data_IF_113051135621
#
_entry.id   IF_113051135621
#
_cell.length_a   1.000
_cell.length_b   1.000
_cell.length_c   1.000
_cell.angle_alpha   90.00
_cell.angle_beta   90.00
_cell.angle_gamma   90.00
#
_symmetry.space_group_name_H-M   'P 1'
#
loop_
_entity.id
_entity.type
_entity.pdbx_description
1 polymer ?
#
# COMPACT_ATOMS: atom_id res chain seq x y z
N UNK A 1 -6.96 -5.37 -10.14
CA UNK A 1 -5.63 -5.83 -11.05
C UNK A 1 -5.02 -6.49 -9.92
N UNK A 2 -4.38 -7.68 -10.27
CA UNK A 2 -3.47 -7.84 -9.10
C UNK A 2 -2.26 -6.90 -9.35
N UNK A 3 -2.00 -6.43 -8.01
CA UNK A 3 -0.61 -5.70 -7.67
C UNK A 3 0.77 -6.42 -8.04
N UNK A 4 1.78 -5.83 -8.09
CA UNK A 4 3.49 -6.68 -7.85
C UNK A 4 3.51 -7.62 -6.55
N UNK A 5 3.09 -7.02 -5.57
CA UNK A 5 2.87 -8.18 -4.52
C UNK A 5 1.90 -9.61 -4.48
N UNK A 6 0.65 -9.49 -5.29
CA UNK A 6 -0.11 -10.75 -5.07
C UNK A 6 0.60 -11.33 -6.64
N UNK A 7 1.69 -10.97 -7.73
CA UNK A 7 2.07 -11.72 -8.54
C UNK A 7 3.14 -12.23 -8.03
N UNK A 8 3.73 -11.57 -7.10
CA UNK A 8 4.54 -12.05 -5.79
C UNK A 8 4.50 -13.58 -4.98
N UNK A 9 3.09 -12.92 -4.92
CA UNK A 9 2.59 -14.12 -3.31
C UNK A 9 2.04 -15.57 -4.38
N UNK A 10 1.38 -15.11 -5.76
CA UNK A 10 1.09 -16.11 -6.63
C UNK A 10 2.35 -16.99 -7.14
N UNK A 11 3.57 -16.41 -7.44
CA UNK A 11 5.04 -17.03 -7.77
C UNK A 11 5.49 -17.82 -6.87
N UNK A 12 5.52 -17.29 -5.31
CA UNK A 12 5.35 -18.18 -4.41
C UNK A 12 4.75 -19.64 -3.86
N UNK A 13 3.96 -19.52 -4.18
CA UNK A 13 2.91 -20.41 -4.00
C UNK A 13 2.99 -21.68 -5.01
N UNK A 14 3.39 -21.42 -6.70
CA UNK A 14 3.49 -22.27 -7.41
C UNK A 14 5.15 -22.50 -7.23
N UNK A 15 5.87 -21.89 -6.59
CA UNK A 15 7.21 -22.52 -6.16
C UNK A 15 6.64 -23.70 -5.20
N UNK A 16 6.20 -23.19 -4.33
CA UNK A 16 6.13 -24.19 -2.82
C UNK A 16 5.88 -25.45 -3.05
N UNK A 17 4.84 -25.49 -4.36
CA UNK A 17 3.66 -26.78 -4.75
C UNK A 17 5.33 -27.68 -5.43
N UNK A 18 5.84 -27.46 -5.78
CA UNK A 18 6.78 -27.69 -6.45
C UNK A 18 8.28 -28.72 -5.61
N UNK A 19 7.90 -28.71 -4.28
CA UNK A 19 8.77 -29.37 -3.18
C UNK A 19 10.19 -28.54 -2.97
N UNK A 20 10.80 -29.06 -1.77
CA UNK A 20 11.43 -27.93 -0.47
C UNK A 20 12.84 -28.09 -1.62
N UNK A 21 13.10 -28.12 -2.75
CA UNK A 21 14.58 -27.62 -3.39
C UNK A 21 14.46 -26.29 -4.02
N UNK A 22 15.81 -25.29 -3.79
CA UNK A 22 15.41 -23.73 -3.94
C UNK A 22 15.43 -23.86 -5.77
N UNK A 23 14.25 -22.50 -6.30
CA UNK A 23 14.64 -23.15 -7.78
C UNK A 23 15.88 -22.70 -8.18
N UNK A 24 16.18 -22.98 -9.70
CA UNK A 24 17.19 -23.31 -10.33
C UNK A 24 17.87 -21.70 -10.63
N UNK A 25 17.00 -20.92 -10.98
CA UNK A 25 16.83 -19.26 -11.18
C UNK A 25 17.23 -18.85 -10.11
N UNK A 26 18.50 -17.85 -10.45
CA UNK A 26 19.01 -17.36 -9.56
C UNK A 26 17.83 -15.93 -8.28
N UNK A 27 17.15 -15.40 -9.30
CA UNK A 27 16.22 -14.41 -8.53
C UNK A 27 14.61 -15.39 -7.97
N UNK A 28 14.59 -16.60 -8.22
CA UNK A 28 13.78 -17.29 -7.40
C UNK A 28 13.82 -18.01 -6.42
N UNK A 29 15.32 -17.89 -6.29
CA UNK A 29 16.18 -18.42 -5.43
C UNK A 29 16.34 -17.52 -4.14
N UNK A 30 16.57 -16.37 -4.34
CA UNK A 30 16.35 -15.43 -3.38
C UNK A 30 15.27 -15.39 -3.18
N UNK A 31 14.06 -15.26 -3.78
CA UNK A 31 12.74 -14.84 -3.27
C UNK A 31 12.33 -16.24 -2.14
N UNK A 32 12.77 -17.48 -2.67
CA UNK A 32 12.88 -19.00 -1.48
C UNK A 32 13.26 -18.85 -0.53
N UNK A 33 14.35 -18.17 -0.22
CA UNK A 33 15.15 -17.77 1.14
C UNK A 33 14.74 -17.12 2.04
N UNK A 34 14.46 -15.96 1.37
CA UNK A 34 13.98 -14.63 2.09
C UNK A 34 12.22 -15.31 2.56
N UNK A 35 11.61 -16.12 2.05
CA UNK A 35 10.50 -16.58 2.23
C UNK A 35 10.32 -17.27 3.92
N UNK A 36 11.03 -17.84 3.30
CA UNK A 36 11.80 -19.08 4.59
C UNK A 36 12.12 -18.21 5.98
N UNK A 37 12.74 -17.53 5.55
CA UNK A 37 13.25 -16.20 6.79
C UNK A 37 12.61 -15.66 7.34
N UNK A 38 11.26 -15.15 6.36
CA UNK A 38 10.56 -14.03 7.31
C UNK A 38 9.01 -14.96 7.79
N UNK A 39 9.12 -16.49 7.56
CA UNK A 39 8.38 -17.65 8.26
C UNK A 39 9.07 -18.47 9.34
N UNK A 40 10.10 -18.51 9.51
CA UNK A 40 10.90 -18.49 11.27
C UNK A 40 11.60 -19.84 11.06
N UNK A 41 11.60 -20.01 9.22
CA UNK A 41 12.18 -21.79 8.76
C UNK A 41 13.45 -21.04 8.82
N UNK A 42 14.00 -20.04 9.09
CA UNK A 42 15.52 -20.74 8.99
C UNK A 42 16.08 -19.25 9.76
N UNK A 43 17.11 -19.68 10.59
CA UNK A 43 18.00 -18.24 11.37
C UNK A 43 18.65 -17.17 10.32
N UNK A 44 18.40 -15.75 10.69
CA UNK A 44 19.14 -15.13 10.18
C UNK A 44 21.01 -15.11 10.22
N UNK A 45 21.54 -15.34 9.56
CA UNK A 45 23.18 -15.23 8.97
C UNK A 45 23.44 -14.36 8.57
N UNK A 46 23.11 -13.63 7.99
CA UNK A 46 23.70 -12.11 7.18
C UNK A 46 23.29 -10.52 7.57
N UNK A 47 23.92 -9.79 7.64
CA UNK A 47 23.39 -8.45 7.20
C UNK A 47 22.35 -8.34 6.80
N UNK A 48 22.16 -8.27 4.87
CA UNK A 48 20.95 -9.10 4.50
C UNK A 48 19.82 -9.07 5.31
N UNK A 49 19.79 -10.80 5.56
CA UNK A 49 18.97 -11.55 6.08
C UNK A 49 17.80 -10.42 7.52
N UNK A 50 18.78 -9.96 8.46
CA UNK A 50 18.22 -9.03 8.84
C UNK A 50 17.65 -7.49 8.83
N UNK A 51 18.39 -7.18 7.37
CA UNK A 51 17.46 -5.92 6.59
C UNK A 51 16.48 -6.34 6.29
N UNK A 52 15.99 -7.89 5.73
CA UNK A 52 14.96 -8.55 5.07
C UNK A 52 13.87 -8.79 6.08
N UNK A 53 14.25 -9.10 7.13
CA UNK A 53 13.36 -9.32 8.33
C UNK A 53 12.97 -7.36 8.81
N UNK A 54 13.89 -6.87 9.05
CA UNK A 54 13.15 -5.62 9.15
C UNK A 54 12.53 -4.90 8.17
N UNK A 55 12.64 -5.26 6.67
CA UNK A 55 11.76 -4.57 5.93
C UNK A 55 10.19 -5.54 5.92
N UNK A 56 10.44 -6.63 6.48
CA UNK A 56 9.12 -7.28 6.41
C UNK A 56 8.63 -6.95 7.63
N UNK A 57 8.68 -6.48 9.11
CA UNK A 57 8.17 -6.03 10.06
C UNK A 57 7.82 -4.74 9.74
N UNK A 58 8.33 -3.98 8.77
CA UNK A 58 8.32 -2.25 8.59
C UNK A 58 6.72 -2.41 7.67
N UNK A 59 6.70 -3.47 6.80
CA UNK A 59 6.16 -3.75 6.04
C UNK A 59 4.55 -4.15 6.64
N UNK A 60 4.93 -4.93 7.61
CA UNK A 60 3.35 -5.70 8.25
C UNK A 60 3.00 -4.15 9.54
N UNK A 61 3.82 -3.37 9.53
CA UNK A 61 3.42 -2.53 10.45
C UNK A 61 2.75 -1.46 9.37
N UNK A 62 2.58 -1.22 8.05
CA UNK A 62 2.11 -0.50 7.44
C UNK A 62 0.84 -0.42 7.56
N UNK A 63 0.23 0.76 7.26
CA UNK A 63 -1.19 0.72 6.83
C UNK A 63 -1.45 0.00 5.39
N UNK A 64 -2.67 -0.55 5.38
CA UNK A 64 -2.88 -1.16 4.30
C UNK A 64 -3.06 0.01 3.38
N UNK A 65 -4.05 0.95 3.52
CA UNK A 65 -4.56 1.96 3.06
C UNK A 65 -3.41 3.20 2.94
N UNK A 66 -1.86 3.30 2.72
CA UNK A 66 -1.17 4.48 2.58
C UNK A 66 -1.55 5.74 2.44
N UNK A 67 -1.24 6.44 2.46
CA UNK A 67 -1.18 7.88 1.53
C UNK A 67 -0.66 8.22 0.52
N UNK A 68 -0.16 7.16 -0.22
CA UNK A 68 -0.07 6.93 -1.65
C UNK A 68 -1.40 6.23 -2.34
N UNK A 69 -2.11 5.05 -1.82
CA UNK A 69 -2.70 4.69 -2.05
C UNK A 69 -3.79 5.73 -2.43
N UNK A 70 -4.43 6.46 -1.39
CA UNK A 70 -5.44 7.34 -1.17
C UNK A 70 -5.02 8.52 -2.30
N UNK A 71 -4.04 8.96 -2.31
CA UNK A 71 -3.49 10.54 -3.46
C UNK A 71 -3.91 9.34 -5.13
N UNK A 72 -3.14 8.03 -5.39
CA UNK A 72 -3.70 7.32 -6.47
C UNK A 72 -5.26 7.21 -6.67
N UNK A 73 -5.78 7.42 -5.43
CA UNK A 73 -7.31 6.62 -5.78
C UNK A 73 -7.87 8.36 -6.38
N UNK A 74 -7.71 8.98 -5.48
CA UNK A 74 -7.99 10.78 -5.78
C UNK A 74 -7.66 11.07 -7.65
N UNK A 75 -6.39 10.57 -7.83
CA UNK A 75 -6.18 10.73 -9.55
C UNK A 75 -7.34 9.78 -10.53
N UNK A 76 -7.29 8.90 -9.75
CA UNK A 76 -8.72 8.32 -10.52
C UNK A 76 -9.83 8.42 -10.35
N UNK A 77 -10.09 9.05 -9.67
CA UNK A 77 -11.54 10.04 -9.34
C UNK A 77 -12.08 10.73 -10.04
N UNK A 78 -10.49 11.89 -10.18
CA UNK A 78 -10.44 12.91 -11.28
C UNK A 78 -10.47 12.95 -12.73
N UNK A 79 -10.21 11.31 -12.62
CA UNK A 79 -9.86 10.85 -13.69
C UNK A 79 -11.24 10.27 -14.74
N UNK A 80 -12.33 10.17 -13.78
CA UNK A 80 -13.35 9.83 -14.15
C UNK A 80 -14.34 10.72 -14.12
N UNK A 81 -14.14 12.20 -13.78
CA UNK A 81 -14.92 13.03 -14.27
C UNK A 81 -15.54 13.98 -12.97
N UNK A 82 -15.26 13.09 -12.12
CA UNK A 82 -15.22 14.01 -10.55
C UNK A 82 -14.30 14.99 -10.46
N UNK A 83 -15.12 16.34 -9.81
CA UNK A 83 -14.50 17.79 -9.55
C UNK A 83 -13.29 17.29 -8.38
N UNK A 84 -12.22 17.98 -8.14
CA UNK A 84 -11.33 17.92 -7.00
C UNK A 84 -11.91 17.74 -5.78
N UNK A 85 -13.04 18.83 -5.54
CA UNK A 85 -13.66 18.76 -3.75
C UNK A 85 -14.63 17.71 -4.03
N UNK A 86 -15.36 16.84 -4.61
CA UNK A 86 -16.02 15.57 -4.59
C UNK A 86 -14.85 14.40 -4.47
N UNK A 87 -14.13 14.63 -5.07
CA UNK A 87 -13.00 13.14 -4.82
C UNK A 87 -12.03 13.22 -3.89
N UNK A 88 -12.32 14.48 -2.88
CA UNK A 88 -11.50 14.78 -1.90
C UNK A 88 -12.86 14.18 -0.54
N UNK A 89 -13.73 14.52 -0.99
CA UNK A 89 -15.25 14.15 -0.11
C UNK A 89 -15.86 13.04 -0.12
N UNK A 90 -15.33 12.10 -1.58
CA UNK A 90 -15.59 10.44 -1.47
C UNK A 90 -14.72 9.85 -0.90
N UNK A 91 -13.32 10.27 -0.77
CA UNK A 91 -12.33 9.60 -0.11
C UNK A 91 -11.99 9.70 1.68
N UNK A 92 -12.60 11.33 2.00
CA UNK A 92 -12.97 11.27 3.16
C UNK A 92 -13.84 10.68 3.76
N UNK A 93 -14.97 10.40 3.53
CA UNK A 93 -16.39 9.97 3.80
C UNK A 93 -15.61 7.91 3.64
N UNK A 94 -15.05 7.35 2.62
CA UNK A 94 -14.36 6.06 2.74
C UNK A 94 -13.58 5.64 4.08
N UNK A 95 -12.60 7.23 4.09
CA UNK A 95 -11.77 6.61 5.25
C UNK A 95 -12.03 6.46 6.53
N UNK A 96 -13.14 7.61 6.63
CA UNK A 96 -14.22 7.58 7.76
C UNK A 96 -14.72 6.14 8.31
N UNK A 97 -15.13 5.14 7.16
CA UNK A 97 -16.33 4.62 6.82
C UNK A 97 -15.16 3.27 7.70
N UNK A 98 -14.11 3.18 7.55
CA UNK A 98 -12.87 2.06 7.45
C UNK A 98 -12.16 2.43 9.00
N UNK A 99 -13.11 3.68 9.88
CA UNK A 99 -12.70 3.59 10.93
C UNK A 99 -11.17 4.53 11.12
N UNK A 100 -10.20 4.91 9.89
CA UNK A 100 -9.64 5.64 9.86
C UNK A 100 -9.84 6.92 9.25
N UNK A 101 -10.03 7.74 11.21
CA UNK A 101 -10.12 9.26 10.65
C UNK A 101 -9.16 9.83 9.49
N UNK A 102 -9.70 10.28 8.93
CA UNK A 102 -8.17 11.21 8.04
C UNK A 102 -7.33 12.17 8.92
N UNK A 103 -6.72 11.86 8.97
CA UNK A 103 -5.52 13.03 9.49
C UNK A 103 -6.19 14.27 9.04
N UNK A 104 -6.55 15.57 9.78
CA UNK A 104 -7.03 16.80 9.17
C UNK A 104 -6.31 17.60 9.03
N UNK A 105 -5.55 17.64 7.38
CA UNK A 105 -4.67 18.10 7.52
C UNK A 105 -5.78 19.52 6.79
N UNK A 106 -5.48 20.29 7.53
CA UNK A 106 -6.62 21.62 7.44
C UNK A 106 -5.53 22.47 6.50
N UNK A 107 -5.47 21.97 5.22
CA UNK A 107 -5.31 22.86 4.16
C UNK A 107 -6.20 23.88 3.90
N UNK A 108 -6.18 24.75 4.82
CA UNK A 108 -7.55 25.51 4.85
C UNK A 108 -6.57 26.86 4.36
N UNK A 109 -6.68 26.79 2.64
CA UNK A 109 -5.99 27.64 1.79
C UNK A 109 -6.20 27.72 0.32
N UNK A 110 -7.60 27.43 0.15
CA UNK A 110 -7.77 28.54 -1.44
C UNK A 110 -9.31 29.15 -1.74
N UNK A 111 -10.38 28.88 -0.77
CA UNK A 111 -11.27 29.52 -1.03
C UNK A 111 -11.92 30.81 -0.39
N UNK A 112 -10.98 31.56 -1.52
CA UNK A 112 -11.17 33.38 -1.18
C UNK A 112 -11.86 33.44 -2.55
N UNK A 113 -13.55 32.83 -2.69
CA UNK A 113 -14.34 32.71 -3.69
C UNK A 113 -15.53 33.26 -3.10
N UNK A 114 -16.10 34.24 -2.95
CA UNK A 114 -17.22 35.32 -2.79
C UNK A 114 -18.66 34.30 -2.44
N UNK A 115 -18.41 34.96 -1.02
CA UNK A 115 -19.95 34.77 -0.19
C UNK A 115 -20.28 35.35 0.38
N UNK A 116 -20.37 37.11 0.48
CA UNK A 116 -21.01 37.94 1.06
C UNK A 116 -21.11 38.93 0.38
N UNK A 117 -22.45 39.38 -0.53
CA UNK A 117 -23.68 39.62 -0.12
C UNK A 117 -24.66 39.65 -1.08
N UNK A 118 -25.54 38.89 -1.04
CA UNK A 118 -26.90 38.81 -1.82
C UNK A 118 -27.99 38.52 -0.60
N UNK A 119 -28.21 39.68 0.32
CA UNK A 119 -29.64 39.31 0.80
C UNK A 119 -29.87 41.30 1.41
N UNK A 120 -31.31 41.82 0.70
CA UNK A 120 -31.44 43.19 1.79
C UNK A 120 -30.52 43.99 0.87
#
# INVERSE_FOLDING_TARGET
MMGPDGRRALRMSLLMEMGEEAPGTPELAVLWHEDRLMRGEREPVSVYDRWVLARARDAAERPIFDEHFWRMRRVDLIRAGFDRKEARDVIAAIRLSLGHAPAIENDEGDDNGNLEQQAA
#
